data_IF_561647288817
#
_entry.id   IF_561647288817
#
_cell.length_a   1.000
_cell.length_b   1.000
_cell.length_c   1.000
_cell.angle_alpha   90.00
_cell.angle_beta   90.00
_cell.angle_gamma   90.00
#
_symmetry.space_group_name_H-M   'P 1'
#
loop_
_entity.id
_entity.type
_entity.pdbx_description
1 polymer ?
#
# COMPACT_ATOMS: atom_id res chain seq x y z
N UNK A 1 -7.97 -46.96 16.56
CA UNK A 1 -8.47 -45.28 17.76
C UNK A 1 -9.06 -44.47 16.92
N UNK A 2 -9.55 -43.78 17.33
CA UNK A 2 -11.04 -42.58 16.69
C UNK A 2 -10.14 -41.19 17.00
N UNK A 3 -10.35 -40.14 15.95
CA UNK A 3 -10.11 -38.91 15.61
C UNK A 3 -11.21 -38.07 16.84
N UNK A 4 -11.08 -37.19 17.31
CA UNK A 4 -11.88 -36.17 17.77
C UNK A 4 -13.12 -35.46 16.87
N UNK A 5 -13.56 -34.96 16.89
CA UNK A 5 -14.41 -33.92 16.11
C UNK A 5 -15.01 -33.22 17.16
N UNK A 6 -14.61 -31.87 17.09
CA UNK A 6 -15.84 -30.61 17.68
C UNK A 6 -16.70 -30.89 17.12
N UNK A 7 -17.75 -30.07 18.23
CA UNK A 7 -18.95 -30.26 18.05
C UNK A 7 -19.52 -28.76 17.43
N UNK A 8 -20.38 -28.68 16.37
CA UNK A 8 -21.15 -27.72 16.32
C UNK A 8 -22.35 -27.24 17.04
N UNK A 9 -22.64 -25.73 17.52
CA UNK A 9 -23.53 -24.74 17.74
C UNK A 9 -24.51 -23.82 17.07
N UNK A 10 -25.21 -24.30 17.05
CA UNK A 10 -26.30 -23.15 16.38
C UNK A 10 -27.12 -22.17 16.81
N UNK A 11 -26.58 -20.72 16.63
CA UNK A 11 -27.88 -19.89 16.57
C UNK A 11 -27.90 -19.00 17.49
N UNK A 12 -27.86 -17.87 16.98
CA UNK A 12 -28.47 -16.76 17.66
C UNK A 12 -29.18 -15.30 16.71
N UNK A 13 -30.28 -15.17 16.16
CA UNK A 13 -30.86 -14.22 15.20
C UNK A 13 -31.01 -12.80 16.49
N UNK A 14 -30.87 -11.49 16.03
CA UNK A 14 -31.76 -10.37 16.18
C UNK A 14 -31.01 -9.07 15.81
N UNK A 15 -31.69 -8.03 15.02
CA UNK A 15 -31.57 -7.14 14.95
C UNK A 15 -30.46 -6.34 14.05
N UNK A 16 -30.71 -5.98 12.89
CA UNK A 16 -31.68 -4.77 12.17
C UNK A 16 -30.93 -3.46 12.75
N UNK A 17 -30.53 -2.74 11.65
CA UNK A 17 -30.49 -1.19 11.09
C UNK A 17 -29.68 -0.97 9.93
N UNK A 18 -30.46 -0.24 9.25
CA UNK A 18 -29.84 0.15 8.01
C UNK A 18 -28.56 0.63 7.90
N UNK A 19 -28.82 0.88 6.29
CA UNK A 19 -27.73 0.96 5.54
C UNK A 19 -27.06 2.43 5.51
N UNK A 20 -25.37 1.83 6.17
CA UNK A 20 -24.33 2.53 5.58
C UNK A 20 -22.91 1.98 5.42
N UNK A 21 -22.73 2.21 3.86
CA UNK A 21 -21.71 0.69 3.31
C UNK A 21 -20.66 1.41 4.05
N UNK A 22 -20.06 0.72 4.98
CA UNK A 22 -18.92 0.93 5.75
C UNK A 22 -17.61 0.23 4.90
N UNK A 23 -17.13 1.27 4.12
CA UNK A 23 -15.76 0.81 3.70
C UNK A 23 -14.64 0.02 4.61
N UNK A 24 -15.03 -1.28 4.32
CA UNK A 24 -14.36 -2.50 4.84
C UNK A 24 -13.00 -2.29 4.17
N UNK A 25 -12.11 -1.41 4.56
CA UNK A 25 -10.81 -2.02 3.85
C UNK A 25 -10.44 -3.62 3.85
N UNK A 26 -10.72 -4.37 3.20
CA UNK A 26 -10.22 -5.52 2.78
C UNK A 26 -8.63 -5.69 2.25
N UNK A 27 -8.22 -6.21 3.65
CA UNK A 27 -6.51 -6.76 2.91
C UNK A 27 -6.53 -6.80 1.57
N UNK A 28 -5.19 -6.11 1.30
CA UNK A 28 -4.55 -6.17 -0.35
C UNK A 28 -5.05 -7.49 -1.00
N UNK A 29 -6.06 -7.42 -1.77
CA UNK A 29 -6.42 -8.17 -2.82
C UNK A 29 -5.41 -7.76 -4.38
N UNK A 30 -4.85 -8.56 -4.99
CA UNK A 30 -3.90 -8.07 -5.85
C UNK A 30 -5.02 -8.65 -7.08
N UNK A 31 -5.10 -6.78 -7.61
CA UNK A 31 -5.62 -6.07 -8.47
C UNK A 31 -5.03 -6.67 -10.19
N UNK A 32 -5.57 -7.87 -10.69
CA UNK A 32 -5.06 -8.49 -11.80
C UNK A 32 -5.47 -7.52 -12.86
N UNK A 33 -5.30 -6.14 -12.92
CA UNK A 33 -5.98 -5.70 -14.11
C UNK A 33 -5.17 -5.02 -15.23
N UNK A 34 -5.49 -5.33 -16.24
CA UNK A 34 -5.02 -5.18 -18.14
C UNK A 34 -4.26 -4.24 -18.87
N UNK A 35 -4.44 -3.08 -17.59
CA UNK A 35 -4.09 -1.46 -17.97
C UNK A 35 -3.68 -0.94 -16.80
N UNK A 36 -3.13 -1.15 -15.67
CA UNK A 36 -2.79 -0.40 -14.47
C UNK A 36 -1.23 0.27 -14.72
N UNK A 37 -1.59 1.55 -15.36
CA UNK A 37 0.15 2.89 -15.66
C UNK A 37 0.62 2.94 -14.96
N UNK A 38 0.00 3.01 -13.72
CA UNK A 38 0.74 3.51 -12.13
C UNK A 38 1.00 2.22 -11.18
N UNK A 39 2.09 2.00 -10.81
CA UNK A 39 2.36 1.05 -9.75
C UNK A 39 2.41 1.86 -8.21
N UNK A 40 2.45 0.95 -7.30
CA UNK A 40 2.82 1.71 -6.54
C UNK A 40 2.72 3.42 -5.50
N UNK A 41 3.65 3.42 -5.58
CA UNK A 41 3.66 5.37 -5.05
C UNK A 41 3.73 6.10 -6.36
N UNK A 42 3.48 5.64 -7.58
CA UNK A 42 3.12 6.23 -8.57
C UNK A 42 1.48 6.69 -8.82
N UNK A 43 0.69 6.24 -8.25
CA UNK A 43 -0.84 6.48 -7.92
C UNK A 43 -0.73 7.71 -6.79
N UNK A 44 0.46 8.45 -6.05
CA UNK A 44 0.85 9.53 -5.94
C UNK A 44 0.65 10.79 -6.75
N UNK A 45 0.20 11.68 -6.63
CA UNK A 45 -0.04 12.59 -7.70
C UNK A 45 1.58 13.01 -7.58
N UNK A 46 2.47 13.57 -8.66
CA UNK A 46 3.39 13.94 -8.63
C UNK A 46 3.86 15.29 -8.05
N UNK A 47 3.00 15.88 -8.44
CA UNK A 47 2.72 17.80 -7.56
C UNK A 47 2.95 17.72 -6.07
N UNK A 48 2.13 16.80 -5.39
CA UNK A 48 1.44 16.38 -4.38
C UNK A 48 3.27 15.62 -3.30
N UNK A 49 3.83 14.28 -4.33
CA UNK A 49 4.64 14.03 -3.98
C UNK A 49 6.20 15.20 -3.70
N UNK A 50 6.20 15.95 -4.81
CA UNK A 50 7.30 17.14 -4.74
C UNK A 50 7.35 17.99 -3.89
N UNK A 51 5.69 18.02 -3.22
CA UNK A 51 5.03 19.65 -2.34
C UNK A 51 5.91 18.69 -0.94
N UNK A 52 5.56 17.69 -1.02
CA UNK A 52 5.58 16.90 0.72
C UNK A 52 7.23 16.67 0.86
N UNK A 53 8.24 16.74 0.01
CA UNK A 53 9.34 16.69 -0.09
C UNK A 53 9.75 18.04 0.05
N UNK A 54 9.24 19.09 -0.42
CA UNK A 54 9.51 20.36 -0.15
C UNK A 54 9.26 20.79 1.34
N UNK A 55 8.05 20.17 1.64
CA UNK A 55 7.43 20.51 2.86
C UNK A 55 8.79 19.60 3.94
N UNK A 56 9.37 19.18 4.17
CA UNK A 56 10.87 18.24 4.54
C UNK A 56 9.82 17.23 5.48
N UNK A 57 9.11 16.61 4.69
CA UNK A 57 7.64 15.48 5.06
C UNK A 57 8.30 13.61 4.72
N UNK A 58 8.97 14.12 3.06
CA UNK A 58 9.33 13.00 3.29
C UNK A 58 10.86 13.15 2.51
N UNK A 59 11.73 13.09 3.23
CA UNK A 59 13.23 13.39 3.87
C UNK A 59 14.21 11.99 2.96
N UNK A 60 15.14 11.87 2.33
CA UNK A 60 15.90 11.16 1.83
C UNK A 60 15.70 10.46 0.28
N UNK A 61 16.19 9.49 0.20
CA UNK A 61 15.82 8.46 -1.14
C UNK A 61 14.77 7.72 -0.66
N UNK A 62 14.17 6.92 -1.49
CA UNK A 62 12.79 6.19 -1.40
C UNK A 62 13.43 4.57 -1.39
N UNK A 63 13.38 3.90 -0.37
CA UNK A 63 13.79 2.99 -0.16
C UNK A 63 12.72 2.02 -0.23
N UNK A 64 11.33 2.20 0.23
CA UNK A 64 10.23 1.12 0.01
C UNK A 64 8.92 2.45 0.30
N UNK A 65 8.09 2.41 -0.57
CA UNK A 65 6.72 3.13 -0.51
C UNK A 65 5.83 2.36 -1.29
N UNK A 66 4.19 2.97 -0.77
CA UNK A 66 3.48 1.95 -1.44
C UNK A 66 2.24 3.39 -1.39
N UNK A 67 1.24 2.85 -2.05
CA UNK A 67 -0.34 3.84 -2.30
C UNK A 67 -1.33 3.17 -2.63
N UNK A 68 -2.81 3.67 -2.93
CA UNK A 68 -3.53 2.85 -3.18
C UNK A 68 -3.74 4.13 -4.18
N UNK A 69 -4.99 3.35 -5.08
CA UNK A 69 -5.74 4.52 -6.51
C UNK A 69 -6.54 5.02 -5.19
N UNK A 70 -6.39 7.14 -5.91
CA UNK A 70 -7.16 7.50 -4.89
C UNK A 70 -8.68 7.39 -5.38
N UNK A 71 -9.67 7.20 -4.04
CA UNK A 71 -11.17 6.76 -4.56
C UNK A 71 -11.40 7.95 -4.11
N UNK A 72 -13.12 8.48 -5.02
CA UNK A 72 -14.03 9.28 -4.59
C UNK A 72 -14.66 8.63 -3.30
N UNK A 73 -15.38 9.56 -2.83
CA UNK A 73 -16.12 9.39 -1.50
C UNK A 73 -17.35 10.41 -1.25
N UNK A 74 -18.32 10.11 -0.74
CA UNK A 74 -19.61 11.09 -0.45
C UNK A 74 -19.13 11.48 0.60
N UNK A 75 -19.33 12.72 1.38
CA UNK A 75 -19.70 13.60 2.57
C UNK A 75 -21.08 13.29 2.75
N UNK A 76 -21.43 12.97 4.09
CA UNK A 76 -22.93 13.48 4.55
C UNK A 76 -23.94 14.67 4.09
N UNK A 77 -23.37 15.66 3.70
CA UNK A 77 -23.73 16.61 3.24
C UNK A 77 -23.93 17.06 1.94
N UNK A 78 -23.46 15.58 1.20
CA UNK A 78 -23.41 15.48 -0.25
C UNK A 78 -22.27 16.06 -1.06
N UNK A 79 -21.24 16.60 -0.36
CA UNK A 79 -20.16 16.96 -1.36
C UNK A 79 -19.26 15.46 -1.51
N UNK A 80 -18.27 15.72 -2.40
CA UNK A 80 -17.37 14.77 -2.77
C UNK A 80 -16.19 14.88 -2.62
N UNK A 81 -15.05 14.12 -2.63
CA UNK A 81 -14.03 13.96 -2.27
C UNK A 81 -13.40 13.34 -3.02
N UNK A 82 -11.86 13.16 -2.93
CA UNK A 82 -10.89 12.23 -3.24
C UNK A 82 -10.05 11.89 -2.31
N UNK A 83 -9.98 10.68 -2.08
CA UNK A 83 -8.80 10.12 -0.63
C UNK A 83 -7.78 9.17 -1.47
N UNK A 84 -6.44 9.26 -1.09
CA UNK A 84 -5.59 8.73 -1.25
C UNK A 84 -4.98 8.47 -0.04
N UNK A 85 -4.54 6.88 0.13
CA UNK A 85 -3.90 6.53 1.33
C UNK A 85 -2.39 5.79 0.45
N UNK A 86 -1.26 6.57 1.15
CA UNK A 86 -0.14 6.49 1.13
C UNK A 86 0.91 6.75 2.25
N UNK A 87 2.00 5.46 1.91
CA UNK A 87 3.18 5.03 2.66
C UNK A 87 4.61 5.39 2.12
N UNK A 88 5.69 5.88 3.15
CA UNK A 88 6.44 6.12 2.29
C UNK A 88 8.13 5.72 3.14
N UNK A 89 8.55 4.86 2.99
CA UNK A 89 10.06 4.79 4.00
C UNK A 89 11.61 5.34 3.55
N UNK A 90 12.63 5.82 4.08
CA UNK A 90 13.74 6.49 3.65
C UNK A 90 15.23 5.78 4.48
N UNK A 91 15.67 6.31 5.13
CA UNK A 91 16.64 5.77 5.54
C UNK A 91 16.70 6.18 6.93
N UNK A 92 15.88 7.10 6.90
CA UNK A 92 15.88 8.18 8.27
C UNK A 92 14.30 8.31 8.94
N UNK A 93 13.40 7.23 8.16
CA UNK A 93 12.13 7.77 8.44
C UNK A 93 10.98 6.74 7.93
N UNK A 94 9.73 6.59 8.28
CA UNK A 94 8.37 5.87 7.60
C UNK A 94 7.63 7.24 7.95
N UNK A 95 6.77 7.28 6.87
CA UNK A 95 5.98 8.41 7.15
C UNK A 95 4.37 7.60 6.64
N UNK A 96 3.45 7.35 7.16
CA UNK A 96 2.23 7.36 6.55
C UNK A 96 1.26 8.09 6.53
N UNK A 97 0.76 8.47 5.72
CA UNK A 97 -0.98 9.71 5.03
C UNK A 97 -1.48 9.24 4.21
N UNK A 98 -2.48 10.19 4.62
CA UNK A 98 -3.54 10.21 3.76
C UNK A 98 -3.70 11.67 3.55
N UNK A 99 -3.98 11.56 1.99
CA UNK A 99 -4.13 12.95 1.28
C UNK A 99 -5.63 12.71 0.83
N UNK A 100 -6.09 14.22 0.85
CA UNK A 100 -7.88 14.53 0.05
C UNK A 100 -7.81 15.79 -0.44
N UNK A 101 -8.54 16.21 -1.61
CA UNK A 101 -8.51 17.05 -2.01
C UNK A 101 -10.60 17.31 -2.53
N UNK A 102 -10.96 18.15 -2.71
CA UNK A 102 -12.63 18.72 -2.82
C UNK A 102 -12.71 18.47 -4.08
N UNK A 103 -13.79 18.03 -4.71
CA UNK A 103 -14.42 17.77 -6.16
C UNK A 103 -15.97 17.84 -6.61
N UNK A 104 -15.94 18.37 -7.38
CA UNK A 104 -17.24 18.78 -7.90
C UNK A 104 -17.32 17.94 -9.42
N UNK A 105 -18.90 18.01 -9.09
CA UNK A 105 -19.64 16.92 -9.83
C UNK A 105 -20.12 17.78 -11.23
N UNK A 106 -20.19 17.16 -12.55
CA UNK A 106 -19.56 17.74 -13.46
C UNK A 106 -20.84 16.89 -14.75
N UNK A 107 -21.05 15.92 -14.04
CA UNK A 107 -22.91 15.10 -14.33
C UNK A 107 -22.85 14.31 -13.52
N UNK A 108 -23.00 13.20 -14.12
CA UNK A 108 -23.62 12.29 -13.18
C UNK A 108 -22.93 11.21 -13.24
N UNK A 109 -22.58 10.66 -12.16
CA UNK A 109 -21.34 9.54 -11.82
C UNK A 109 -19.88 10.76 -11.99
N UNK A 110 -19.62 11.74 -12.68
CA UNK A 110 -17.97 12.86 -13.55
C UNK A 110 -17.98 13.44 -12.89
N UNK A 111 -17.00 13.70 -11.98
CA UNK A 111 -15.97 14.28 -10.95
C UNK A 111 -14.94 15.30 -11.59
N UNK A 112 -14.68 16.08 -11.33
CA UNK A 112 -13.25 16.59 -11.58
C UNK A 112 -12.49 17.15 -10.43
N UNK A 113 -11.45 17.27 -10.18
CA UNK A 113 -11.18 18.02 -9.19
C UNK A 113 -11.15 19.79 -8.60
N UNK A 114 -11.50 20.51 -7.33
CA UNK A 114 -11.97 21.43 -7.05
C UNK A 114 -10.89 22.52 -6.12
N UNK A 115 -10.39 21.84 -5.54
CA UNK A 115 -9.28 22.18 -4.37
C UNK A 115 -7.73 21.39 -4.63
N UNK A 116 -6.66 22.05 -3.41
CA UNK A 116 -5.79 21.49 -3.47
C UNK A 116 -5.81 20.16 -2.60
N UNK A 117 -4.72 19.59 -2.66
CA UNK A 117 -4.25 18.38 -1.90
C UNK A 117 -4.29 19.03 -0.60
N UNK A 118 -4.98 18.36 0.46
CA UNK A 118 -4.32 18.52 1.84
C UNK A 118 -3.91 16.89 2.51
N UNK A 119 -2.88 17.03 3.15
CA UNK A 119 -2.11 15.39 3.17
C UNK A 119 -2.12 15.71 4.53
N UNK A 120 -2.65 14.80 5.46
CA UNK A 120 -2.00 14.75 6.79
C UNK A 120 -1.53 13.04 7.42
N UNK A 121 -1.31 12.87 8.48
CA UNK A 121 -0.54 11.56 8.70
C UNK A 121 0.33 11.72 10.00
N UNK A 122 1.73 10.99 9.53
CA UNK A 122 2.40 10.39 11.02
C UNK A 122 3.68 10.13 10.31
N UNK A 123 4.91 11.11 10.98
CA UNK A 123 5.86 10.44 10.60
C UNK A 123 6.90 9.97 12.00
N UNK A 124 7.65 8.88 11.52
CA UNK A 124 7.76 8.07 12.22
C UNK A 124 9.36 7.66 12.16
N UNK A 125 10.16 9.16 12.75
CA UNK A 125 11.67 8.95 12.59
C UNK A 125 12.51 7.91 13.25
N UNK A 126 13.50 7.71 12.83
CA UNK A 126 14.11 6.53 13.14
C UNK A 126 15.59 6.61 14.10
N UNK A 127 15.78 5.86 15.01
CA UNK A 127 16.47 6.39 15.84
C UNK A 127 18.17 6.01 15.40
N UNK A 128 18.33 5.18 14.32
CA UNK A 128 19.16 5.02 13.69
C UNK A 128 18.95 5.26 12.36
N UNK A 129 19.97 5.35 10.96
CA UNK A 129 19.84 5.54 9.73
C UNK A 129 19.63 3.56 9.29
N UNK A 130 18.52 3.33 8.81
CA UNK A 130 17.81 2.12 8.40
C UNK A 130 18.37 1.94 7.03
N UNK A 131 18.77 0.24 7.20
CA UNK A 131 19.27 -0.28 5.97
C UNK A 131 18.16 -0.89 5.21
N UNK A 132 18.88 -1.52 3.74
CA UNK A 132 17.60 -2.32 3.20
C UNK A 132 18.25 -3.95 3.47
N UNK A 133 17.69 -4.94 4.07
CA UNK A 133 18.10 -6.34 3.90
C UNK A 133 17.74 -6.87 2.81
N UNK A 134 18.62 -7.31 2.05
CA UNK A 134 18.00 -8.46 0.47
C UNK A 134 17.91 -9.88 1.01
N UNK A 135 17.09 -10.20 0.32
CA UNK A 135 16.96 -11.70 0.21
C UNK A 135 16.71 -12.11 -1.20
N UNK A 136 16.92 -13.41 -2.13
CA UNK A 136 15.87 -13.93 -2.50
C UNK A 136 15.63 -15.33 -2.08
N UNK A 137 14.31 -15.86 -2.60
CA UNK A 137 13.62 -17.06 -2.25
C UNK A 137 13.24 -17.53 -3.78
N UNK A 138 13.58 -18.65 -4.09
CA UNK A 138 13.07 -19.81 -5.32
C UNK A 138 11.52 -20.29 -4.62
N UNK A 139 10.70 -20.08 -5.14
CA UNK A 139 9.66 -21.13 -4.65
C UNK A 139 10.16 -22.88 -5.27
N UNK A 140 10.32 -23.89 -3.95
CA UNK A 140 10.97 -25.00 -4.56
C UNK A 140 9.47 -25.64 -4.57
N UNK A 141 8.85 -25.60 -5.66
CA UNK A 141 7.52 -26.68 -5.83
C UNK A 141 8.02 -27.96 -4.74
N UNK A 142 7.00 -27.90 -3.80
CA UNK A 142 7.47 -29.44 -3.76
C UNK A 142 7.82 -30.91 -4.66
N UNK A 143 8.77 -31.23 -4.81
CA UNK A 143 8.73 -32.43 -5.34
C UNK A 143 8.21 -33.74 -4.89
N UNK A 144 6.83 -33.93 -5.83
CA UNK A 144 5.71 -35.05 -5.28
C UNK A 144 4.32 -34.66 -5.72
N UNK A 145 4.33 -35.38 -7.01
CA UNK A 145 3.61 -36.51 -7.45
C UNK A 145 2.30 -35.20 -7.95
N UNK A 146 1.83 -35.29 -9.49
CA UNK A 146 1.08 -34.79 -9.93
C UNK A 146 0.56 -33.21 -9.27
N UNK A 147 1.31 -32.27 -9.77
CA UNK A 147 0.76 -30.97 -9.99
C UNK A 147 -0.78 -31.41 -11.22
N UNK A 148 -1.71 -31.20 -10.88
CA UNK A 148 -2.54 -30.96 -10.90
C UNK A 148 -2.59 -29.09 -11.14
N UNK A 149 -2.38 -28.42 -12.27
CA UNK A 149 -2.51 -27.16 -12.75
C UNK A 149 -3.46 -26.50 -11.38
N UNK A 150 -2.75 -25.96 -10.65
CA UNK A 150 -3.65 -25.45 -9.49
C UNK A 150 -4.63 -24.14 -10.28
N UNK A 151 -5.64 -24.16 -10.77
CA UNK A 151 -6.60 -23.12 -11.16
C UNK A 151 -6.11 -22.19 -10.30
N UNK A 152 -6.14 -20.56 -11.13
CA UNK A 152 -5.59 -19.32 -10.34
C UNK A 152 -6.02 -19.21 -9.29
N UNK A 153 -5.19 -19.09 -8.48
CA UNK A 153 -5.20 -19.27 -6.95
C UNK A 153 -5.65 -17.55 -6.43
N UNK A 154 -7.09 -17.44 -6.80
CA UNK A 154 -7.38 -15.94 -6.14
C UNK A 154 -7.00 -16.17 -4.50
N UNK A 155 -5.89 -15.51 -4.30
CA UNK A 155 -5.20 -15.03 -2.94
C UNK A 155 -5.89 -13.79 -2.54
N UNK A 156 -7.12 -13.99 -1.23
CA UNK A 156 -7.45 -13.10 -0.43
C UNK A 156 -6.34 -11.94 -0.11
N UNK A 157 -5.20 -12.44 0.32
CA UNK A 157 -4.03 -11.68 1.21
C UNK A 157 -2.88 -11.32 -0.03
N UNK A 158 -2.33 -10.52 -0.48
CA UNK A 158 -1.26 -10.63 -1.29
C UNK A 158 -0.02 -11.45 -0.45
N UNK A 159 0.03 -10.91 0.99
CA UNK A 159 1.02 -11.82 2.20
C UNK A 159 1.30 -13.50 1.60
N UNK A 160 -0.17 -14.02 1.64
CA UNK A 160 0.08 -15.33 1.41
C UNK A 160 1.01 -15.88 0.50
N UNK A 161 1.18 -15.28 -0.57
CA UNK A 161 2.02 -15.63 -2.17
C UNK A 161 3.66 -15.57 -1.25
N UNK A 162 3.98 -15.14 -0.26
CA UNK A 162 5.25 -14.89 0.45
C UNK A 162 5.76 -16.27 1.52
N UNK A 163 6.92 -16.26 1.45
CA UNK A 163 7.31 -17.04 2.40
C UNK A 163 6.92 -16.46 4.13
N UNK A 164 6.43 -17.97 4.87
CA UNK A 164 5.95 -16.65 6.11
C UNK A 164 7.49 -15.79 6.71
N UNK A 165 8.12 -16.71 6.96
CA UNK A 165 9.64 -15.87 7.27
C UNK A 165 9.64 -14.31 6.90
N UNK A 166 9.31 -14.11 5.65
CA UNK A 166 9.42 -12.86 5.39
C UNK A 166 7.95 -11.86 5.22
N UNK A 167 7.00 -12.74 5.43
CA UNK A 167 5.63 -12.44 5.77
C UNK A 167 5.35 -11.65 7.22
N UNK A 168 6.12 -12.70 7.57
CA UNK A 168 5.39 -12.28 9.33
C UNK A 168 5.39 -11.13 10.00
N UNK A 169 6.58 -10.30 10.21
CA UNK A 169 6.97 -9.30 10.79
C UNK A 169 6.32 -8.29 10.01
N UNK A 170 5.19 -8.52 9.08
CA UNK A 170 4.07 -7.25 8.18
C UNK A 170 2.58 -7.87 8.52
N UNK A 171 2.82 -8.86 9.27
CA UNK A 171 0.91 -9.20 8.89
C UNK A 171 0.46 -8.64 9.88
N UNK A 172 -0.81 -7.97 9.77
CA UNK A 172 -1.74 -7.09 10.21
C UNK A 172 -1.59 -5.88 9.50
N UNK A 173 -0.74 -5.30 9.12
CA UNK A 173 -0.04 -4.30 8.76
C UNK A 173 -0.89 -3.66 7.30
N UNK A 174 -0.34 -3.06 6.43
CA UNK A 174 -0.98 -2.33 5.57
C UNK A 174 -0.57 -3.11 4.09
N UNK A 175 -0.93 -3.50 3.23
CA UNK A 175 0.01 -4.56 2.03
C UNK A 175 -0.63 -3.19 0.92
N UNK A 176 -0.09 -3.79 0.01
CA UNK A 176 -0.22 -3.25 -1.45
C UNK A 176 0.67 -4.30 -2.25
N UNK A 177 -0.57 -4.70 -3.82
CA UNK A 177 0.15 -5.55 -4.72
C UNK A 177 -0.47 -5.29 -6.04
N UNK A 178 0.24 -4.99 -6.49
CA UNK A 178 0.34 -5.05 -8.50
C UNK A 178 0.90 -6.07 -9.36
N UNK A 179 0.14 -6.43 -10.19
CA UNK A 179 0.68 -7.00 -11.01
C UNK A 179 1.02 -6.03 -12.60
N UNK A 180 2.13 -5.88 -13.20
CA UNK A 180 2.31 -5.14 -14.56
C UNK A 180 2.96 -6.05 -15.47
N UNK A 181 2.63 -6.31 -16.72
CA UNK A 181 3.24 -6.76 -17.55
C UNK A 181 3.12 -5.98 -18.94
N UNK A 182 3.95 -6.90 -20.16
CA UNK A 182 3.89 -6.38 -21.54
C UNK A 182 4.50 -7.48 -22.33
N UNK A 183 4.28 -7.69 -23.61
CA UNK A 183 5.19 -8.87 -24.25
C UNK A 183 6.32 -8.67 -23.87
N UNK A 184 6.94 -10.14 -23.66
CA UNK A 184 7.81 -10.90 -23.09
C UNK A 184 8.71 -10.49 -21.64
N UNK A 185 7.56 -9.76 -21.01
CA UNK A 185 8.19 -9.46 -19.60
C UNK A 185 6.73 -9.20 -18.58
N UNK A 186 6.51 -9.87 -17.49
CA UNK A 186 5.76 -9.57 -16.40
C UNK A 186 6.15 -9.61 -15.02
N UNK A 187 5.71 -8.50 -14.07
CA UNK A 187 6.16 -8.06 -12.77
C UNK A 187 5.40 -8.45 -12.23
N UNK A 188 5.68 -9.02 -10.73
CA UNK A 188 4.36 -8.82 -9.47
C UNK A 188 5.37 -8.36 -8.08
N UNK A 189 4.73 -7.23 -7.60
CA UNK A 189 5.00 -6.59 -6.42
C UNK A 189 4.32 -6.66 -5.05
N UNK A 190 4.69 -6.84 -4.61
CA UNK A 190 4.23 -6.73 -3.20
C UNK A 190 5.09 -5.92 -1.76
N UNK A 191 4.78 -4.72 -1.65
CA UNK A 191 4.64 -3.93 -0.18
C UNK A 191 3.93 -3.99 0.76
N UNK A 192 4.71 -3.67 2.44
CA UNK A 192 4.10 -3.74 2.87
C UNK A 192 4.46 -3.27 4.02
N UNK A 193 3.48 -2.44 5.17
CA UNK A 193 4.23 -2.08 6.28
C UNK A 193 3.14 -2.00 7.71
N UNK A 194 4.23 -2.22 8.59
CA UNK A 194 3.50 -2.42 10.12
C UNK A 194 4.11 -1.46 11.26
N UNK A 195 3.57 -0.72 12.21
CA UNK A 195 3.94 -0.38 12.93
C UNK A 195 3.48 -0.97 14.04
N UNK A 196 3.92 -1.59 15.37
CA UNK A 196 4.01 -2.32 16.31
C UNK A 196 4.91 -1.62 17.42
N UNK A 197 4.58 -0.83 18.30
CA UNK A 197 4.69 -0.09 19.46
C UNK A 197 5.84 0.57 18.73
N UNK A 198 7.13 1.24 18.91
CA UNK A 198 7.63 1.56 18.55
C UNK A 198 8.73 1.36 17.30
N UNK A 199 8.22 -0.02 16.72
CA UNK A 199 9.21 -0.52 15.54
C UNK A 199 8.17 -0.15 14.48
N UNK A 200 9.37 -0.21 13.42
CA UNK A 200 8.50 -0.33 11.72
C UNK A 200 9.04 -1.15 11.37
N UNK A 201 8.32 -2.06 10.35
CA UNK A 201 8.06 -3.16 10.00
C UNK A 201 8.02 -2.60 8.18
N UNK A 202 9.06 -2.66 7.38
CA UNK A 202 8.32 -2.44 5.66
C UNK A 202 9.15 -3.70 5.14
N UNK A 203 8.19 -4.00 4.05
CA UNK A 203 9.15 -4.87 3.06
C UNK A 203 8.50 -4.38 1.83
N UNK A 204 8.93 -5.19 0.24
CA UNK A 204 9.17 -5.03 -0.75
C UNK A 204 9.45 -6.50 -1.03
N UNK A 205 8.78 -7.32 -1.46
CA UNK A 205 9.11 -8.45 -2.84
C UNK A 205 8.57 -8.13 -3.91
N UNK A 206 9.74 -8.68 -4.89
CA UNK A 206 9.06 -8.55 -6.68
C UNK A 206 9.64 -10.15 -7.07
N UNK A 207 8.94 -10.35 -7.99
CA UNK A 207 9.43 -11.46 -8.94
C UNK A 207 8.99 -11.21 -10.35
N UNK A 208 10.16 -11.12 -11.25
CA UNK A 208 9.56 -11.05 -12.56
C UNK A 208 9.84 -12.51 -13.64
N UNK A 209 9.05 -12.36 -14.57
CA UNK A 209 9.07 -13.70 -15.32
C UNK A 209 8.90 -12.90 -17.21
N UNK A 210 9.68 -13.93 -18.00
CA UNK A 210 9.15 -13.34 -19.25
C UNK A 210 8.01 -13.67 -19.96
N UNK A 211 6.69 -14.19 -18.82
CA UNK A 211 5.12 -14.04 -19.08
C UNK A 211 4.86 -13.96 -17.98
N UNK A 212 3.11 -13.86 -17.88
CA UNK A 212 2.84 -14.13 -16.41
C UNK A 212 2.35 -15.50 -15.80
N UNK A 213 2.39 -16.36 -17.08
CA UNK A 213 2.64 -17.65 -16.34
C UNK A 213 3.70 -18.12 -15.70
N UNK A 214 5.21 -17.50 -15.91
CA UNK A 214 6.58 -17.65 -15.58
C UNK A 214 6.63 -17.30 -14.13
N UNK A 215 5.59 -16.09 -13.54
CA UNK A 215 5.87 -16.04 -12.25
C UNK A 215 5.58 -16.63 -11.41
N UNK A 216 4.88 -17.51 -11.89
CA UNK A 216 4.41 -18.95 -10.94
C UNK A 216 5.75 -19.88 -10.45
N UNK A 217 6.96 -19.87 -10.89
CA UNK A 217 7.78 -20.18 -10.55
C UNK A 217 8.91 -19.31 -10.44
N UNK A 218 8.97 -17.76 -10.93
CA UNK A 218 10.47 -17.02 -10.21
C UNK A 218 10.30 -16.74 -9.14
N UNK A 219 11.50 -16.13 -8.83
CA UNK A 219 12.24 -16.32 -7.40
C UNK A 219 11.55 -14.45 -6.86
N UNK A 220 11.41 -14.63 -5.59
CA UNK A 220 10.44 -13.37 -5.39
C UNK A 220 12.30 -12.84 -4.70
N UNK A 221 12.09 -11.65 -4.96
CA UNK A 221 13.74 -10.76 -4.04
C UNK A 221 12.43 -9.70 -3.35
N UNK A 222 13.27 -9.80 -2.09
CA UNK A 222 12.67 -9.12 -1.03
C UNK A 222 13.57 -8.40 -0.32
N UNK A 223 13.19 -7.21 -0.12
CA UNK A 223 13.92 -6.35 0.51
C UNK A 223 13.08 -5.91 1.68
N UNK A 224 13.71 -5.94 3.06
CA UNK A 224 13.00 -5.52 4.17
C UNK A 224 13.63 -4.11 4.99
N UNK A 225 12.95 -3.52 5.61
CA UNK A 225 13.24 -2.39 6.53
C UNK A 225 12.75 -2.41 7.81
N UNK A 226 13.39 -2.93 9.04
CA UNK A 226 13.23 -3.21 10.49
C UNK A 226 13.98 -1.94 11.60
N UNK A 227 13.01 -1.04 11.96
CA UNK A 227 13.54 0.16 11.99
C UNK A 227 12.98 0.11 13.64
N UNK A 228 14.03 0.94 14.46
CA UNK A 228 13.15 1.35 15.55
C UNK A 228 12.82 2.82 15.81
N UNK A 229 11.55 3.12 16.05
CA UNK A 229 10.96 4.48 15.81
C UNK A 229 11.25 4.97 17.22
N UNK A 230 12.29 6.23 17.28
CA UNK A 230 12.60 7.09 18.70
C UNK A 230 11.79 8.29 18.67
N UNK A 231 10.49 8.65 17.81
CA UNK A 231 9.79 9.75 17.77
C UNK A 231 8.85 9.59 16.78
N UNK A 232 8.03 9.90 16.87
CA UNK A 232 6.64 10.45 16.23
C UNK A 232 5.82 11.59 16.20
N UNK A 233 5.41 12.16 14.73
CA UNK A 233 5.09 13.53 14.79
C UNK A 233 4.15 13.57 13.83
N UNK A 234 2.87 13.78 14.20
CA UNK A 234 1.90 14.34 13.56
C UNK A 234 2.07 15.32 12.51
N UNK A 235 1.82 15.36 11.21
CA UNK A 235 1.79 16.43 10.47
C UNK A 235 0.30 16.99 9.66
N UNK A 236 0.12 18.40 9.38
CA UNK A 236 -0.69 18.52 8.39
C UNK A 236 -0.65 19.54 7.44
N UNK A 237 -0.44 18.95 6.17
CA UNK A 237 0.07 20.05 5.13
C UNK A 237 -0.97 20.46 3.82
N UNK A 238 -1.43 21.48 3.73
CA UNK A 238 -1.66 22.28 2.60
C UNK A 238 -0.87 22.54 1.71
N UNK A 239 -1.30 22.02 0.13
CA UNK A 239 -0.80 21.82 -1.15
C UNK A 239 -0.97 23.50 -1.61
N UNK A 240 -0.35 24.79 -1.56
CA UNK A 240 -0.89 25.49 -2.52
C UNK A 240 -1.35 25.44 -3.41
N UNK A 241 -2.47 26.14 -3.32
CA UNK A 241 -3.93 26.29 -5.38
C UNK A 241 -2.67 27.12 -5.96
N UNK A 242 -2.03 26.69 -7.53
CA UNK A 242 -1.55 27.65 -8.02
C UNK A 242 -0.88 28.65 -7.74
N UNK A 243 0.21 28.76 -7.62
CA UNK A 243 0.84 29.99 -7.42
C UNK A 243 1.96 29.61 -8.29
N UNK A 244 2.62 30.58 -9.14
CA UNK A 244 3.45 30.45 -10.21
C UNK A 244 4.64 30.55 -8.58
N UNK A 245 5.85 30.11 -9.22
CA UNK A 245 7.18 30.33 -7.60
C UNK A 245 7.67 31.84 -8.18
N UNK A 246 6.99 32.60 -7.49
CA UNK A 246 7.75 33.74 -7.10
C UNK A 246 8.32 33.56 -5.87
N UNK A 247 9.75 33.59 -5.77
CA UNK A 247 10.47 33.45 -4.64
C UNK A 247 10.69 34.85 -4.11
N UNK A 248 10.01 35.29 -3.30
CA UNK A 248 10.56 35.87 -2.50
C UNK A 248 11.37 35.50 -1.39
N UNK A 249 12.83 35.39 -1.62
CA UNK A 249 13.88 35.62 -0.52
C UNK A 249 13.55 36.82 0.93
N UNK A 250 13.23 36.80 1.94
CA UNK A 250 13.09 37.66 2.84
C UNK A 250 13.75 37.03 3.71
N UNK A 251 15.31 37.44 3.68
CA UNK A 251 16.09 37.08 4.97
C UNK A 251 16.19 36.69 6.23
N UNK A 252 17.12 36.17 6.60
CA UNK A 252 18.07 36.62 7.42
C UNK A 252 19.43 35.70 7.53
#
# INVERSE_FOLDING_TARGET
MTVPELPGASGSSLTGRSAGDLSTRAPGQIKYTRRIEKVGFEYVPPELAKFLKRAEILVGTELIAGADEPVTKRRQNGTHYQLLSAWWASESRFVLFEARRELTSVGEGTFRPSGSWTASGTVHHFAAPATTDRSEWRYKGAGGSEATATKDRVVTDALDALPPAVAGPVIGGTTHAWLRWRKGWASETIVASRVIGNEVHVLRAQREGTSRGELKTSAWVAEVIDATSNNRVPFTAIMPSGISLAYRLLGR
#
